data_IF_887425051839
#
_entry.id   IF_887425051839
#
_cell.length_a   1.000
_cell.length_b   1.000
_cell.length_c   1.000
_cell.angle_alpha   90.00
_cell.angle_beta   90.00
_cell.angle_gamma   90.00
#
_symmetry.space_group_name_H-M   'P 1'
#
loop_
_entity.id
_entity.type
_entity.pdbx_description
1 polymer ?
#
# COMPACT_ATOMS: atom_id res chain seq x y z
N UNK A 1 -19.66 -0.17 -25.39
CA UNK A 1 -19.16 0.93 -24.39
C UNK A 1 -17.51 0.46 -24.16
N UNK A 2 -16.84 0.54 -24.85
CA UNK A 2 -15.30 0.21 -25.21
C UNK A 2 -14.56 0.77 -23.97
N UNK A 3 -14.30 0.04 -23.01
CA UNK A 3 -13.07 0.40 -21.26
C UNK A 3 -11.76 0.57 -22.14
N UNK A 4 -11.48 1.93 -22.49
CA UNK A 4 -10.31 2.43 -21.93
C UNK A 4 -9.24 1.82 -21.10
N UNK A 5 -8.16 1.48 -21.15
CA UNK A 5 -7.61 0.55 -20.28
C UNK A 5 -6.21 1.82 -19.69
N UNK A 6 -6.22 2.77 -19.64
CA UNK A 6 -5.72 4.10 -19.26
C UNK A 6 -6.13 4.32 -17.70
N UNK A 7 -5.30 4.08 -17.21
CA UNK A 7 -4.82 4.33 -15.50
C UNK A 7 -6.07 3.60 -14.41
N UNK A 8 -6.01 2.67 -14.54
CA UNK A 8 -6.75 2.46 -12.74
C UNK A 8 -5.37 2.65 -11.90
N UNK A 9 -6.09 3.57 -10.95
CA UNK A 9 -5.14 4.43 -10.35
C UNK A 9 -4.76 3.17 -9.31
N UNK A 10 -2.90 2.60 -9.39
CA UNK A 10 -2.58 1.37 -8.34
C UNK A 10 -3.24 1.17 -6.99
N UNK A 11 -3.42 2.44 -6.32
CA UNK A 11 -3.69 2.62 -5.25
C UNK A 11 -5.31 3.31 -5.08
N UNK A 12 -6.42 3.07 -4.25
CA UNK A 12 -7.14 3.85 -3.97
C UNK A 12 -7.45 4.02 -2.38
N UNK A 13 -8.18 4.79 -2.06
CA UNK A 13 -8.60 4.66 -0.85
C UNK A 13 -9.78 5.56 -0.59
N UNK A 14 -9.89 5.02 0.91
CA UNK A 14 -11.76 5.35 1.53
C UNK A 14 -11.58 5.49 3.02
N UNK A 15 -11.18 6.35 3.51
CA UNK A 15 -11.30 6.70 5.05
C UNK A 15 -10.36 5.70 5.83
N UNK A 16 -10.65 4.59 5.85
CA UNK A 16 -9.62 3.54 6.83
C UNK A 16 -9.45 2.68 5.74
N UNK A 17 -9.34 2.53 4.54
CA UNK A 17 -9.38 1.64 3.79
C UNK A 17 -8.78 1.69 2.74
N UNK A 18 -7.52 0.71 2.01
CA UNK A 18 -7.12 0.61 0.96
C UNK A 18 -6.97 -0.16 -0.18
N UNK A 19 -7.29 -0.27 -0.89
CA UNK A 19 -7.04 -0.93 -2.19
C UNK A 19 -6.26 -0.61 -3.30
N UNK A 20 -5.03 -2.31 -3.30
CA UNK A 20 -3.95 -2.05 -4.15
C UNK A 20 -4.23 -3.22 -5.05
N UNK A 21 -4.18 -2.61 -6.68
CA UNK A 21 -4.11 -2.98 -8.12
C UNK A 21 -2.66 -3.34 -8.28
N UNK A 22 -2.66 -4.69 -7.95
CA UNK A 22 -1.25 -5.06 -8.39
C UNK A 22 -1.44 -5.61 -10.08
N UNK A 23 -0.94 -4.90 -10.94
CA UNK A 23 -0.82 -4.96 -12.45
C UNK A 23 -0.11 -6.71 -12.36
N UNK A 24 -0.33 -7.62 -12.27
CA UNK A 24 0.64 -8.98 -13.14
C UNK A 24 -0.77 -9.62 -14.31
N UNK A 25 -0.47 -10.01 -15.28
CA UNK A 25 -1.59 -10.56 -16.64
C UNK A 25 -1.60 -11.93 -16.02
N UNK A 26 -0.05 -12.40 -15.89
CA UNK A 26 0.07 -13.82 -16.09
C UNK A 26 0.59 -14.75 -15.00
N UNK A 27 1.21 -14.09 -13.87
CA UNK A 27 1.39 -14.39 -12.89
C UNK A 27 1.37 -14.23 -11.35
N UNK A 28 1.73 -14.93 -10.19
CA UNK A 28 1.55 -14.25 -8.82
C UNK A 28 2.54 -13.35 -8.25
N UNK A 29 1.79 -12.02 -8.14
CA UNK A 29 3.12 -11.13 -8.02
C UNK A 29 3.14 -11.55 -6.09
N UNK A 30 4.46 -10.96 -5.73
CA UNK A 30 4.84 -10.87 -4.58
C UNK A 30 4.86 -9.79 -4.07
N UNK A 31 4.26 -9.58 -2.90
CA UNK A 31 3.99 -8.75 -2.04
C UNK A 31 4.90 -8.68 -0.49
N UNK A 32 5.13 -7.34 -0.52
CA UNK A 32 5.70 -7.10 0.90
C UNK A 32 5.62 -5.96 1.40
N UNK A 33 4.84 -6.35 2.90
CA UNK A 33 4.67 -5.02 3.83
C UNK A 33 5.34 -4.77 4.82
N UNK A 34 5.84 -3.32 5.16
CA UNK A 34 6.58 -3.07 6.16
C UNK A 34 6.11 -1.85 6.57
N UNK A 35 5.98 -2.09 8.05
CA UNK A 35 5.28 -1.26 9.03
C UNK A 35 6.88 -0.72 9.86
N UNK A 36 6.73 0.80 9.12
CA UNK A 36 7.64 1.52 10.27
C UNK A 36 7.63 2.50 10.94
N UNK A 37 8.05 3.11 12.36
CA UNK A 37 7.86 4.15 13.07
C UNK A 37 7.95 5.30 12.94
N UNK A 38 8.58 5.50 11.62
CA UNK A 38 9.01 6.80 10.81
C UNK A 38 8.82 6.61 9.54
N UNK A 39 9.02 8.09 9.17
CA UNK A 39 9.25 7.84 7.63
C UNK A 39 10.27 7.62 6.94
N UNK A 40 10.15 7.04 6.10
CA UNK A 40 11.34 6.17 5.28
C UNK A 40 12.37 7.38 4.40
N UNK A 41 13.54 7.38 4.01
CA UNK A 41 13.72 8.08 2.96
C UNK A 41 13.48 8.91 1.76
N UNK A 42 13.70 9.87 1.66
CA UNK A 42 12.75 10.69 0.10
C UNK A 42 12.91 9.32 -0.80
N UNK A 43 11.73 9.97 -1.49
CA UNK A 43 10.97 8.63 -2.71
C UNK A 43 12.25 8.72 -3.73
N UNK A 44 12.80 7.58 -3.75
CA UNK A 44 13.41 6.77 -4.74
C UNK A 44 12.91 6.15 -6.18
N UNK A 45 12.42 6.76 -7.19
CA UNK A 45 11.95 5.97 -8.28
C UNK A 45 12.31 4.86 -8.61
N UNK A 46 13.76 5.36 -8.93
CA UNK A 46 14.76 4.37 -9.75
C UNK A 46 15.14 3.24 -9.56
N UNK A 47 14.33 2.00 -10.23
CA UNK A 47 13.96 0.31 -10.70
C UNK A 47 12.94 -0.02 -10.57
N UNK A 48 11.78 1.51 -10.20
CA UNK A 48 10.46 1.12 -9.94
C UNK A 48 9.26 1.53 -11.09
N UNK A 49 8.42 1.13 -11.50
CA UNK A 49 7.42 1.42 -12.95
C UNK A 49 6.62 2.58 -12.25
N UNK A 50 5.99 2.29 -10.74
CA UNK A 50 5.24 3.18 -10.35
C UNK A 50 5.44 3.40 -8.90
N UNK A 51 5.49 4.50 -8.45
CA UNK A 51 5.79 5.03 -6.66
C UNK A 51 4.12 6.40 -6.54
N UNK A 52 3.45 5.41 -6.14
CA UNK A 52 2.02 6.28 -5.47
C UNK A 52 2.27 6.04 -3.99
N UNK A 53 1.56 7.40 -3.44
CA UNK A 53 1.38 7.26 -1.61
C UNK A 53 -0.18 7.77 -1.96
N UNK A 54 -0.93 7.41 -0.20
CA UNK A 54 -2.42 7.74 0.28
C UNK A 54 -1.75 7.29 1.31
N UNK A 55 -3.07 8.38 2.04
CA UNK A 55 -3.39 8.20 3.57
C UNK A 55 -4.63 7.89 3.96
N UNK A 56 -4.13 7.07 4.55
CA UNK A 56 -5.76 6.03 5.53
C UNK A 56 -5.29 6.55 7.21
N UNK A 57 -6.70 6.02 7.98
CA UNK A 57 -6.88 6.49 9.66
C UNK A 57 -7.44 4.81 9.71
N UNK A 58 -6.56 4.67 11.28
CA UNK A 58 -6.87 3.89 11.99
C UNK A 58 -7.13 4.25 13.34
N UNK A 59 -7.97 4.61 13.80
CA UNK A 59 -8.75 4.42 15.12
C UNK A 59 -8.85 3.89 15.79
N UNK A 60 -8.51 2.37 15.05
CA UNK A 60 -8.55 1.62 16.47
C UNK A 60 -6.87 1.36 17.11
N UNK A 61 -6.07 1.11 15.58
CA UNK A 61 -4.89 0.58 15.80
C UNK A 61 -4.36 -0.33 15.52
N UNK A 62 -5.41 -0.97 14.85
CA UNK A 62 -5.41 -2.13 14.18
C UNK A 62 -5.17 -1.72 12.60
N UNK A 63 -4.73 -2.47 11.54
CA UNK A 63 -4.18 -2.38 10.38
C UNK A 63 -3.93 -3.52 9.95
N UNK A 64 -5.04 -4.25 9.09
CA UNK A 64 -5.20 -5.85 8.25
C UNK A 64 -4.92 -5.81 7.19
N UNK A 65 -3.41 -6.06 6.35
CA UNK A 65 -3.67 -6.69 4.86
C UNK A 65 -4.34 -7.26 4.61
N UNK A 66 -5.09 -8.14 3.68
CA UNK A 66 -5.78 -8.99 3.11
C UNK A 66 -5.61 -8.80 1.46
N UNK A 67 -5.43 -10.09 1.28
CA UNK A 67 -5.22 -10.01 -0.02
C UNK A 67 -6.56 -11.08 -0.88
N UNK A 68 -7.28 -10.92 -2.07
CA UNK A 68 -8.37 -11.30 -2.70
C UNK A 68 -8.40 -12.36 -3.55
N UNK A 69 -6.99 -12.71 -3.64
CA UNK A 69 -6.59 -13.94 -4.01
C UNK A 69 -7.11 -15.06 -2.99
N UNK A 70 -6.76 -16.65 -3.54
CA UNK A 70 -7.27 -17.71 -2.31
C UNK A 70 -5.84 -17.93 -1.51
N UNK A 71 -5.43 -17.14 -1.78
CA UNK A 71 -4.22 -16.93 -0.82
C UNK A 71 -4.02 -16.55 0.88
N UNK A 72 -3.69 -17.77 1.49
CA UNK A 72 -4.14 -17.59 3.00
C UNK A 72 -3.07 -16.44 3.92
N UNK A 73 -2.66 -15.67 2.75
CA UNK A 73 -1.24 -15.05 3.80
C UNK A 73 -1.86 -13.80 4.57
N UNK A 74 -1.26 -13.90 5.55
CA UNK A 74 -1.24 -13.52 6.86
C UNK A 74 -0.95 -12.19 7.30
N UNK A 75 -0.93 -11.31 7.69
CA UNK A 75 -0.46 -10.04 7.58
C UNK A 75 0.26 -9.55 9.06
N UNK A 76 1.21 -8.95 9.64
CA UNK A 76 0.92 -8.71 11.25
C UNK A 76 -0.01 -7.38 10.82
N UNK A 77 -0.40 -7.01 12.36
CA UNK A 77 -1.08 -5.76 12.29
C UNK A 77 0.17 -4.56 11.91
N UNK A 78 -0.36 -3.71 11.12
CA UNK A 78 0.45 -3.00 10.31
C UNK A 78 0.52 -1.51 10.76
N UNK A 79 -0.43 -1.39 11.62
CA UNK A 79 -0.54 0.00 12.63
C UNK A 79 0.86 -0.48 13.76
N UNK A 80 1.50 -0.24 13.75
CA UNK A 80 3.11 -0.21 14.51
C UNK A 80 2.86 0.97 15.77
N UNK A 81 2.71 2.14 15.26
CA UNK A 81 2.27 3.25 16.25
C UNK A 81 1.08 3.08 16.74
N UNK A 82 -0.04 2.29 16.89
CA UNK A 82 -1.24 2.78 17.51
C UNK A 82 -2.17 3.26 16.71
N UNK A 83 -3.39 3.53 17.34
CA UNK A 83 -4.38 4.64 16.27
C UNK A 83 -3.96 5.58 15.65
N UNK A 84 -3.97 6.38 14.64
CA UNK A 84 -3.35 7.34 13.78
C UNK A 84 -3.96 7.62 12.58
N UNK A 85 -3.58 8.30 11.58
CA UNK A 85 -3.56 8.74 10.01
C UNK A 85 -1.67 8.38 10.07
N UNK A 86 -1.99 7.64 8.95
CA UNK A 86 -0.90 6.82 8.06
C UNK A 86 -0.63 7.19 6.66
N UNK A 87 0.83 6.64 6.63
CA UNK A 87 1.19 7.23 4.77
C UNK A 87 1.41 5.56 4.28
N UNK A 88 0.75 5.72 2.98
CA UNK A 88 1.16 4.22 2.75
C UNK A 88 1.73 4.91 1.20
N UNK A 89 2.98 4.24 1.31
CA UNK A 89 3.97 4.42 -0.05
C UNK A 89 4.32 2.65 -1.05
N UNK A 90 3.00 3.03 -2.00
CA UNK A 90 3.38 1.74 -2.75
C UNK A 90 4.26 2.12 -3.73
N UNK A 91 4.98 1.06 -4.50
CA UNK A 91 6.12 0.97 -4.85
C UNK A 91 5.54 -0.55 -5.81
N UNK A 92 6.09 -0.59 -7.27
CA UNK A 92 5.18 -1.66 -8.07
C UNK A 92 6.31 -1.63 -9.54
N UNK A 93 6.32 -2.57 -9.67
CA UNK A 93 6.84 -3.38 -10.62
C UNK A 93 6.68 -4.66 -11.15
N UNK A 94 6.52 -5.30 -12.01
CA UNK A 94 6.15 -6.72 -12.82
C UNK A 94 6.66 -7.33 -11.69
N UNK A 95 5.48 -8.03 -11.05
CA UNK A 95 4.93 -8.85 -10.04
C UNK A 95 5.94 -8.71 -9.03
N UNK A 96 6.38 -7.09 -8.49
CA UNK A 96 7.02 -7.37 -6.76
C UNK A 96 6.44 -6.34 -6.69
N UNK A 97 5.32 -6.09 -5.37
CA UNK A 97 5.25 -5.00 -5.25
C UNK A 97 5.75 -4.80 -3.54
N UNK A 98 6.37 -3.58 -3.16
CA UNK A 98 6.47 -2.83 -1.79
C UNK A 98 5.30 -2.03 -1.22
N UNK A 99 5.02 -2.29 -0.26
CA UNK A 99 4.45 -1.13 0.36
C UNK A 99 4.86 -1.10 1.83
N UNK A 100 5.22 0.41 2.04
CA UNK A 100 5.54 1.14 3.34
C UNK A 100 4.35 1.25 4.07
N UNK A 101 4.41 0.63 5.40
CA UNK A 101 3.00 1.80 6.27
C UNK A 101 3.99 2.53 7.16
N UNK A 102 3.41 4.11 7.18
CA UNK A 102 4.70 4.64 7.69
C UNK A 102 3.49 5.91 8.77
N UNK A 103 3.61 6.68 10.07
CA UNK A 103 3.04 7.54 10.71
C UNK A 103 2.52 8.85 9.41
N UNK A 104 1.75 9.03 9.04
CA UNK A 104 1.83 10.68 8.43
C UNK A 104 2.48 11.54 9.93
N UNK A 105 3.41 12.24 9.40
CA UNK A 105 3.82 13.18 10.30
C UNK A 105 2.74 13.80 10.88
N UNK A 106 3.01 14.60 12.12
CA UNK A 106 1.74 15.11 12.60
C UNK A 106 1.49 16.70 11.66
N UNK A 107 0.31 16.52 11.36
CA UNK A 107 -0.05 18.12 10.97
C UNK A 107 0.32 19.34 11.79
N UNK A 108 1.57 19.86 10.75
CA UNK A 108 1.86 21.35 11.36
C UNK A 108 0.86 22.39 11.37
#
# INVERSE_FOLDING_TARGET
>A
MIWNAGSVDTLATNGQLALIFTPSQDWATCVTAKALRSAPPPLRRKGWDDVVEADIVSESGHLMMQTLSASKVRFPNLARSGPGRYRLRLYTRPGVDLILIYPAGRAA
#
